data_IF_270368235850
#
_entry.id   IF_270368235850
#
_cell.length_a   1.000
_cell.length_b   1.000
_cell.length_c   1.000
_cell.angle_alpha   90.00
_cell.angle_beta   90.00
_cell.angle_gamma   90.00
#
_symmetry.space_group_name_H-M   'P 1'
#
loop_
_entity.id
_entity.type
_entity.pdbx_description
1 polymer ?
#
# COMPACT_ATOMS: atom_id res chain seq x y z
N UNK A 1 65.20 -51.20 -32.97
CA UNK A 1 65.51 -49.99 -33.66
C UNK A 1 64.71 -49.01 -34.29
N UNK A 2 65.52 -47.20 -33.62
CA UNK A 2 64.80 -46.13 -34.51
C UNK A 2 63.67 -45.73 -34.42
N UNK A 3 63.66 -44.48 -33.69
CA UNK A 3 62.78 -43.34 -33.32
C UNK A 3 61.85 -42.72 -34.85
N UNK A 4 61.00 -41.91 -34.52
CA UNK A 4 60.99 -40.88 -35.24
C UNK A 4 59.34 -41.21 -36.26
N UNK A 5 58.29 -39.60 -36.73
CA UNK A 5 58.44 -38.74 -35.88
C UNK A 5 57.12 -37.71 -36.37
N UNK A 6 56.05 -36.89 -36.17
CA UNK A 6 55.45 -36.11 -36.37
C UNK A 6 54.80 -36.03 -38.28
N UNK A 7 53.62 -35.78 -38.23
CA UNK A 7 53.01 -34.22 -38.36
C UNK A 7 51.43 -34.69 -39.03
N UNK A 8 50.58 -33.69 -38.19
CA UNK A 8 49.31 -32.58 -38.52
C UNK A 8 48.93 -32.54 -39.90
N UNK A 9 47.23 -33.09 -39.79
CA UNK A 9 46.62 -31.95 -40.22
C UNK A 9 45.06 -32.49 -40.29
N UNK A 10 44.62 -31.77 -39.82
CA UNK A 10 43.07 -31.26 -41.15
C UNK A 10 41.44 -31.87 -40.41
N UNK A 11 40.93 -30.98 -40.01
CA UNK A 11 39.35 -30.37 -40.48
C UNK A 11 38.29 -31.44 -40.24
N UNK A 12 37.75 -30.92 -38.99
CA UNK A 12 36.82 -30.38 -38.39
C UNK A 12 35.45 -31.23 -39.18
N UNK A 13 34.74 -31.72 -38.04
CA UNK A 13 33.62 -32.45 -38.34
C UNK A 13 32.61 -32.08 -36.81
N UNK A 14 31.80 -31.46 -36.55
CA UNK A 14 30.18 -31.12 -36.28
C UNK A 14 30.46 -32.35 -34.55
N UNK A 15 30.65 -30.88 -33.56
CA UNK A 15 29.77 -30.36 -32.50
C UNK A 15 28.58 -30.85 -33.31
N UNK A 16 27.13 -31.65 -31.88
CA UNK A 16 26.21 -31.47 -32.41
C UNK A 16 25.26 -31.75 -30.94
N UNK A 17 25.98 -31.33 -29.49
CA UNK A 17 25.22 -31.64 -28.49
C UNK A 17 26.25 -30.67 -27.42
N UNK A 18 26.31 -29.53 -27.68
CA UNK A 18 26.22 -28.14 -26.61
C UNK A 18 24.62 -28.14 -26.15
N UNK A 19 23.87 -28.75 -25.51
CA UNK A 19 22.45 -28.36 -24.71
C UNK A 19 22.55 -27.06 -24.61
N UNK A 20 21.33 -26.36 -25.12
CA UNK A 20 21.23 -25.09 -25.18
C UNK A 20 20.76 -25.13 -23.20
N UNK A 21 21.72 -24.39 -22.51
CA UNK A 21 21.73 -24.47 -21.21
C UNK A 21 20.98 -22.70 -21.56
N UNK A 22 19.82 -22.72 -21.41
CA UNK A 22 18.92 -21.25 -21.39
C UNK A 22 19.16 -20.77 -20.04
N UNK A 23 20.31 -19.97 -20.43
CA UNK A 23 20.44 -19.01 -19.21
C UNK A 23 19.69 -18.17 -19.01
N UNK A 24 19.87 -18.90 -17.74
CA UNK A 24 18.82 -18.31 -16.85
C UNK A 24 18.39 -16.69 -16.46
N UNK A 25 17.46 -16.29 -16.90
CA UNK A 25 17.10 -14.89 -17.50
C UNK A 25 17.62 -13.98 -15.94
N UNK A 26 18.31 -13.72 -15.92
CA UNK A 26 18.34 -12.63 -14.59
C UNK A 26 17.22 -12.00 -13.86
N UNK A 27 16.41 -12.46 -12.70
CA UNK A 27 15.45 -12.41 -11.95
C UNK A 27 15.33 -11.03 -12.55
N UNK A 28 13.89 -11.25 -13.69
CA UNK A 28 13.20 -9.47 -13.59
C UNK A 28 13.13 -9.28 -12.35
N UNK A 29 13.45 -7.48 -12.10
CA UNK A 29 13.16 -7.06 -11.36
C UNK A 29 11.94 -7.11 -11.44
N UNK A 30 11.37 -7.27 -10.24
CA UNK A 30 9.83 -7.37 -9.96
C UNK A 30 9.50 -6.04 -9.54
N UNK A 31 8.60 -5.78 -10.88
CA UNK A 31 7.97 -4.64 -10.35
C UNK A 31 7.13 -4.41 -9.02
N UNK A 32 7.77 -3.49 -8.06
CA UNK A 32 6.91 -3.77 -6.96
C UNK A 32 5.19 -3.12 -7.03
N UNK A 33 5.36 -2.00 -7.96
CA UNK A 33 3.85 -1.57 -8.30
C UNK A 33 2.88 -2.41 -9.35
N UNK A 34 3.65 -3.70 -9.63
CA UNK A 34 2.22 -4.72 -10.42
C UNK A 34 2.34 -5.93 -9.82
N UNK A 35 1.45 -6.31 -8.94
CA UNK A 35 1.00 -7.86 -8.79
C UNK A 35 0.81 -8.40 -10.33
N UNK A 36 -0.40 -8.57 -10.54
CA UNK A 36 -0.95 -9.19 -11.55
C UNK A 36 -1.89 -8.34 -12.68
N UNK A 37 -1.93 -9.42 -13.63
CA UNK A 37 -3.30 -8.31 -14.59
C UNK A 37 -4.83 -9.22 -14.16
N UNK A 38 -5.23 -9.29 -13.44
CA UNK A 38 -6.82 -9.30 -12.87
C UNK A 38 -7.57 -8.27 -12.32
N UNK A 39 -8.61 -8.29 -12.66
CA UNK A 39 -10.03 -7.47 -11.88
C UNK A 39 -9.62 -6.89 -10.78
N UNK A 40 -9.99 -5.86 -9.75
CA UNK A 40 -9.48 -5.46 -8.62
C UNK A 40 -10.81 -6.26 -7.65
N UNK A 41 -10.57 -6.58 -6.38
CA UNK A 41 -11.30 -7.02 -5.39
C UNK A 41 -11.69 -6.56 -3.44
N UNK A 42 -12.85 -6.77 -3.28
CA UNK A 42 -12.36 -6.88 -1.75
C UNK A 42 -11.46 -7.48 -1.10
N UNK A 43 -11.17 -6.67 -0.22
CA UNK A 43 -10.30 -7.55 0.73
C UNK A 43 -11.10 -7.59 1.94
N UNK A 44 -11.83 -6.56 2.33
CA UNK A 44 -12.37 -6.69 3.49
C UNK A 44 -13.24 -5.49 4.02
N UNK A 45 -13.49 -4.95 5.30
CA UNK A 45 -13.97 -3.86 6.00
C UNK A 45 -13.48 -3.73 7.20
N UNK A 46 -12.49 -2.80 7.57
CA UNK A 46 -12.71 -1.93 9.18
C UNK A 46 -13.10 -1.01 9.35
N UNK A 47 -13.24 -1.20 10.81
CA UNK A 47 -14.08 -0.03 11.37
C UNK A 47 -13.30 0.92 12.37
N UNK A 48 -13.30 2.44 11.84
CA UNK A 48 -12.12 2.82 11.98
C UNK A 48 -12.75 4.10 13.04
N UNK A 49 -12.23 5.14 13.87
CA UNK A 49 -12.53 6.16 14.19
C UNK A 49 -11.72 7.78 13.35
N UNK A 50 -13.15 8.26 12.82
CA UNK A 50 -12.64 9.22 11.55
C UNK A 50 -13.50 10.44 12.10
N UNK A 51 -13.09 11.50 11.49
CA UNK A 51 -13.72 12.77 11.66
C UNK A 51 -13.02 13.71 10.24
N UNK A 52 -13.89 14.63 10.06
CA UNK A 52 -14.01 15.60 8.78
C UNK A 52 -14.28 17.42 9.43
N UNK A 53 -13.45 17.99 9.25
CA UNK A 53 -12.85 19.40 9.67
C UNK A 53 -12.64 19.33 11.38
N UNK A 54 -13.56 19.75 12.34
CA UNK A 54 -13.29 19.99 13.75
C UNK A 54 -14.72 19.19 14.40
N UNK A 55 -15.12 17.81 13.56
CA UNK A 55 -15.86 17.36 14.33
C UNK A 55 -15.39 16.56 15.14
N UNK A 56 -16.19 15.93 16.03
CA UNK A 56 -15.50 14.35 16.53
C UNK A 56 -15.61 13.64 15.86
N UNK A 57 -14.40 12.62 16.55
CA UNK A 57 -14.19 11.59 15.70
C UNK A 57 -15.50 10.42 16.18
N UNK A 58 -15.72 9.72 14.89
CA UNK A 58 -16.64 8.72 15.14
C UNK A 58 -16.60 7.60 14.44
N UNK A 59 -17.50 6.50 14.49
CA UNK A 59 -16.78 5.50 13.85
C UNK A 59 -17.47 5.32 12.90
N UNK A 60 -16.61 4.91 11.37
CA UNK A 60 -16.70 4.38 10.37
C UNK A 60 -16.62 3.51 9.71
N UNK A 61 -16.90 3.16 8.69
CA UNK A 61 -16.23 1.71 7.48
C UNK A 61 -15.76 2.25 6.67
N UNK A 62 -14.74 1.39 6.89
CA UNK A 62 -13.74 1.47 5.80
C UNK A 62 -13.63 0.01 5.39
N UNK A 63 -14.14 -0.25 3.75
CA UNK A 63 -14.39 -0.99 3.17
C UNK A 63 -12.66 -0.78 2.22
N UNK A 64 -11.86 -1.84 2.01
CA UNK A 64 -10.32 -1.72 1.24
C UNK A 64 -10.76 -2.90 0.36
N UNK A 65 -10.44 -2.13 -0.92
CA UNK A 65 -10.20 -2.63 -2.26
C UNK A 65 -8.45 -2.76 -3.06
N UNK A 66 -8.32 -4.08 -3.19
CA UNK A 66 -7.11 -4.18 -3.88
C UNK A 66 -7.26 -3.87 -5.53
N UNK A 67 -6.16 -3.59 -6.34
CA UNK A 67 -5.99 -3.14 -7.35
C UNK A 67 -4.47 -3.74 -7.85
N UNK A 68 -5.02 -5.42 -7.80
CA UNK A 68 -3.49 -5.45 -8.35
C UNK A 68 -2.43 -5.41 -9.46
N UNK A 69 -3.23 -4.99 -10.78
CA UNK A 69 -2.37 -4.37 -11.86
C UNK A 69 -1.55 -3.12 -11.33
N UNK A 70 -2.01 -1.96 -10.71
CA UNK A 70 -1.20 -0.87 -10.02
C UNK A 70 -0.55 -0.91 -8.51
N UNK A 71 -1.11 -2.37 -7.75
CA UNK A 71 -0.53 -2.28 -6.31
C UNK A 71 -1.28 -1.54 -5.46
N UNK A 72 -2.31 -0.97 -5.97
CA UNK A 72 -3.51 -0.06 -5.21
C UNK A 72 -4.07 -0.59 -4.31
N UNK A 73 -4.40 -0.17 -2.99
CA UNK A 73 -5.10 -0.38 -2.34
C UNK A 73 -5.94 0.90 -1.87
N UNK A 74 -7.51 0.84 -2.34
CA UNK A 74 -8.53 1.97 -1.82
C UNK A 74 -9.28 1.43 -1.03
N UNK A 75 -9.33 2.41 0.11
CA UNK A 75 -9.97 2.66 1.22
C UNK A 75 -11.61 3.46 1.16
N UNK A 76 -12.52 3.11 0.95
CA UNK A 76 -13.85 3.74 0.76
C UNK A 76 -14.66 3.74 2.14
N UNK A 77 -14.86 5.19 2.31
CA UNK A 77 -15.86 5.49 2.96
C UNK A 77 -16.78 6.46 2.99
N UNK A 78 -17.99 6.49 3.73
CA UNK A 78 -18.76 7.69 4.09
C UNK A 78 -18.59 8.38 5.10
N UNK A 79 -18.00 9.49 4.68
CA UNK A 79 -17.96 10.76 5.93
C UNK A 79 -18.81 12.27 5.80
N UNK A 80 -19.90 12.47 6.56
CA UNK A 80 -20.90 13.01 6.58
C UNK A 80 -21.52 12.95 5.16
N UNK A 81 -22.05 13.67 4.28
CA UNK A 81 -22.94 13.02 2.93
C UNK A 81 -21.74 12.74 1.94
N UNK A 82 -20.43 12.81 1.83
CA UNK A 82 -19.64 12.85 1.15
C UNK A 82 -19.13 10.98 1.46
N UNK A 83 -19.22 10.16 0.24
CA UNK A 83 -18.34 8.97 0.22
C UNK A 83 -16.99 9.59 -0.55
N UNK A 84 -16.13 8.96 0.42
CA UNK A 84 -14.75 9.41 0.05
C UNK A 84 -13.63 7.89 -0.11
N UNK A 85 -12.99 8.21 -1.37
CA UNK A 85 -11.98 7.30 -1.27
C UNK A 85 -10.65 7.57 -1.53
N UNK A 86 -9.67 6.71 -0.43
CA UNK A 86 -7.92 7.38 -0.26
C UNK A 86 -7.37 5.76 -1.03
N UNK A 87 -6.59 6.38 -1.97
CA UNK A 87 -6.00 5.79 -2.45
C UNK A 87 -4.39 5.13 -2.02
N UNK A 88 -3.90 4.35 -1.65
CA UNK A 88 -2.17 4.04 -1.11
C UNK A 88 -1.94 3.18 -1.94
N UNK A 89 -0.78 4.31 -2.83
CA UNK A 89 0.51 3.24 -3.49
C UNK A 89 1.13 2.13 -2.53
N UNK A 90 1.70 1.38 -3.15
CA UNK A 90 2.43 0.77 -2.33
C UNK A 90 3.82 1.42 -1.78
N UNK A 91 4.29 2.45 -2.58
CA UNK A 91 5.48 3.34 -1.13
C UNK A 91 4.63 4.03 -0.11
N UNK A 92 3.59 4.47 -0.86
CA UNK A 92 2.69 5.00 0.65
C UNK A 92 2.51 3.72 1.36
N UNK A 93 1.95 2.82 1.32
CA UNK A 93 1.37 1.80 2.17
C UNK A 93 2.71 1.54 3.05
N UNK A 94 4.31 1.29 2.31
CA UNK A 94 5.25 1.13 3.02
C UNK A 94 5.69 2.55 3.87
N UNK A 95 5.39 3.35 3.97
CA UNK A 95 5.83 4.44 4.38
C UNK A 95 4.86 4.76 5.90
N UNK A 96 3.48 3.90 5.22
CA UNK A 96 2.78 4.08 6.68
C UNK A 96 3.03 3.03 7.42
N UNK A 97 3.65 1.79 6.95
CA UNK A 97 3.73 0.51 8.11
C UNK A 97 5.22 1.09 8.70
N UNK A 98 6.45 1.57 7.79
CA UNK A 98 7.05 1.73 8.85
C UNK A 98 7.14 3.18 10.01
N UNK A 99 5.90 4.23 9.90
CA UNK A 99 5.25 4.93 11.29
C UNK A 99 4.56 4.04 12.12
N UNK A 100 3.66 3.17 11.53
CA UNK A 100 3.06 2.05 12.22
C UNK A 100 4.10 1.24 13.02
N UNK A 101 5.35 0.98 12.69
CA UNK A 101 6.43 0.27 13.65
C UNK A 101 6.74 1.21 14.73
N UNK A 102 7.01 2.64 14.27
CA UNK A 102 7.63 2.83 15.27
C UNK A 102 6.71 3.86 16.23
N UNK A 103 5.38 3.54 16.39
CA UNK A 103 4.23 3.83 17.31
C UNK A 103 3.82 3.36 17.79
N UNK A 104 4.01 1.36 17.33
CA UNK A 104 3.54 0.46 18.21
C UNK A 104 4.86 -0.46 19.18
N UNK A 105 6.53 0.41 18.92
CA UNK A 105 7.71 0.47 19.74
C UNK A 105 7.08 1.72 20.82
N UNK A 106 6.95 2.70 20.12
CA UNK A 106 6.81 3.87 21.46
C UNK A 106 5.35 3.51 22.42
N UNK A 107 4.22 2.89 21.89
CA UNK A 107 2.95 2.35 22.78
C UNK A 107 3.51 1.36 23.64
N UNK A 108 4.40 0.21 22.71
CA UNK A 108 5.00 -0.53 23.90
C UNK A 108 5.81 -0.35 25.04
N UNK A 109 6.59 0.46 24.39
CA UNK A 109 8.05 1.13 25.69
C UNK A 109 6.77 1.37 26.65
N UNK A 110 5.64 2.39 26.65
CA UNK A 110 5.39 3.41 27.28
C UNK A 110 5.85 4.65 27.05
N UNK A 111 6.12 5.02 25.84
CA UNK A 111 7.11 6.56 25.70
C UNK A 111 6.24 7.09 24.85
N UNK A 112 4.99 7.29 24.68
CA UNK A 112 4.30 8.00 23.70
C UNK A 112 4.28 9.33 24.17
N UNK A 113 4.91 9.89 23.53
CA UNK A 113 4.86 11.92 23.20
C UNK A 113 3.47 12.42 24.07
N UNK A 114 3.43 13.11 24.74
CA UNK A 114 2.44 13.85 25.02
C UNK A 114 2.21 15.34 24.32
N UNK A 115 2.21 15.67 23.18
CA UNK A 115 2.55 16.55 22.60
C UNK A 115 0.99 16.66 21.57
N UNK A 116 0.89 18.05 21.39
CA UNK A 116 -0.10 18.57 20.01
C UNK A 116 0.23 18.15 19.03
N UNK A 117 -0.69 17.09 18.09
CA UNK A 117 -0.42 16.66 16.44
C UNK A 117 -0.14 18.20 15.67
N UNK A 118 1.46 17.77 14.75
CA UNK A 118 1.77 19.25 14.04
C UNK A 118 2.13 18.29 12.44
N UNK A 119 2.51 19.08 11.79
CA UNK A 119 3.32 18.06 10.60
C UNK A 119 4.74 18.24 11.33
N UNK A 120 5.52 19.16 11.96
CA UNK A 120 7.04 18.97 12.25
C UNK A 120 7.19 17.92 13.16
N UNK A 121 6.44 17.59 13.75
CA UNK A 121 6.29 16.12 14.74
C UNK A 121 5.72 14.61 14.24
N UNK A 122 5.65 14.77 12.78
CA UNK A 122 5.46 13.65 11.92
C UNK A 122 5.72 12.42 11.95
N UNK A 123 5.19 11.12 12.51
CA UNK A 123 5.99 9.96 12.63
C UNK A 123 6.25 9.56 11.07
N UNK A 124 5.46 10.10 9.84
CA UNK A 124 5.47 10.22 8.30
C UNK A 124 4.69 11.58 8.01
N UNK A 125 5.36 11.49 6.52
CA UNK A 125 4.71 12.83 6.06
C UNK A 125 3.91 11.56 4.29
N UNK A 126 3.85 12.09 3.81
CA UNK A 126 3.23 11.49 2.22
C UNK A 126 2.31 12.46 1.50
N UNK A 127 1.97 11.64 0.33
CA UNK A 127 0.77 12.69 -0.33
C UNK A 127 0.42 11.05 -0.91
N UNK A 128 -1.39 10.84 -0.98
CA UNK A 128 -2.09 10.16 -1.22
C UNK A 128 -3.44 10.30 -2.34
N UNK A 129 -3.42 9.64 -3.30
CA UNK A 129 -4.52 10.43 -3.92
C UNK A 129 -6.01 10.44 -3.54
N UNK A 130 -7.07 11.27 -2.93
CA UNK A 130 -8.06 11.05 -2.70
C UNK A 130 -9.42 11.73 -3.83
N UNK A 131 -10.45 10.98 -3.98
CA UNK A 131 -11.43 11.42 -4.35
C UNK A 131 -12.49 11.89 -3.62
N UNK A 132 -13.51 12.40 -3.57
CA UNK A 132 -14.69 12.21 -2.85
C UNK A 132 -16.06 13.06 -3.97
N UNK A 133 -17.14 13.05 -2.52
CA UNK A 133 -18.55 13.40 -3.88
C UNK A 133 -19.66 13.12 -3.17
N UNK A 134 -20.75 13.58 -3.26
CA UNK A 134 -22.04 13.26 -2.33
C UNK A 134 -22.59 12.09 -3.25
N UNK A 135 -22.78 12.05 -4.70
CA UNK A 135 -23.08 10.71 -5.02
C UNK A 135 -22.33 9.48 -5.67
N UNK A 136 -21.08 9.62 -5.63
CA UNK A 136 -20.07 8.93 -5.86
C UNK A 136 -18.68 9.69 -5.48
N UNK A 137 -17.36 9.23 -5.67
CA UNK A 137 -16.37 10.22 -6.06
C UNK A 137 -16.24 10.81 -7.14
N UNK A 138 -16.55 11.70 -7.69
CA UNK A 138 -16.37 12.47 -8.67
C UNK A 138 -15.78 13.90 -9.17
N UNK A 139 -15.14 13.99 -7.61
CA UNK A 139 -13.79 14.96 -7.62
C UNK A 139 -12.80 13.97 -7.01
N UNK A 140 -11.34 14.80 -7.48
CA UNK A 140 -10.24 13.59 -7.11
C UNK A 140 -8.67 14.60 -7.26
N UNK A 141 -8.24 14.35 -6.25
CA UNK A 141 -6.85 15.58 -6.05
C UNK A 141 -5.96 14.68 -5.54
N UNK A 142 -4.33 15.09 -5.28
CA UNK A 142 -3.44 14.73 -4.53
C UNK A 142 -3.47 15.07 -3.06
N UNK A 143 -3.92 14.67 -2.12
CA UNK A 143 -3.87 15.07 -0.52
C UNK A 143 -2.54 14.70 0.10
N UNK A 144 -1.69 15.87 0.52
CA UNK A 144 -0.71 15.50 1.70
C UNK A 144 -1.12 14.76 2.88
N UNK A 145 -0.65 14.64 3.55
CA UNK A 145 -0.94 13.76 4.79
C UNK A 145 0.08 13.73 5.56
N UNK A 146 0.04 13.99 7.07
CA UNK A 146 1.00 13.51 8.17
C UNK A 146 0.78 12.37 9.23
N UNK A 147 1.64 11.60 9.94
CA UNK A 147 0.78 10.77 10.66
C UNK A 147 1.01 11.26 12.30
N UNK A 148 0.87 10.95 12.93
CA UNK A 148 0.71 11.23 14.76
C UNK A 148 0.51 10.40 15.63
N UNK A 149 0.76 10.66 17.05
CA UNK A 149 -0.06 10.12 17.76
C UNK A 149 -0.80 10.94 18.81
N UNK A 150 -2.06 10.76 18.64
CA UNK A 150 -3.26 11.58 18.94
C UNK A 150 -3.94 10.98 20.82
N UNK A 151 -3.79 11.78 21.63
CA UNK A 151 -5.18 10.99 22.68
C UNK A 151 -6.18 11.69 22.70
N UNK A 152 -6.88 10.47 22.17
CA UNK A 152 -8.62 10.55 21.81
C UNK A 152 -9.36 10.05 22.98
N UNK A 153 -10.65 9.60 22.98
CA UNK A 153 -11.50 8.45 23.64
C UNK A 153 -10.94 8.05 24.75
N UNK A 154 -11.18 8.22 26.07
CA UNK A 154 -10.61 8.44 27.49
C UNK A 154 -9.20 7.93 27.75
N UNK A 155 -8.64 9.16 27.35
CA UNK A 155 -7.26 9.24 27.11
C UNK A 155 -6.25 8.11 26.55
N UNK A 156 -6.63 7.79 25.34
CA UNK A 156 -5.96 6.52 24.90
C UNK A 156 -5.10 6.93 23.92
N UNK A 157 -3.95 6.67 23.39
CA UNK A 157 -2.86 6.58 22.50
C UNK A 157 -3.56 6.53 20.85
N UNK A 158 -3.69 7.30 20.09
CA UNK A 158 -3.93 6.24 18.53
C UNK A 158 -2.86 6.73 17.82
N UNK A 159 -2.75 6.04 16.47
CA UNK A 159 -2.02 6.29 15.39
C UNK A 159 -2.83 7.07 14.79
N UNK A 160 -3.08 8.86 14.41
CA UNK A 160 -3.56 9.42 13.50
C UNK A 160 -3.08 9.72 12.35
N UNK A 161 -3.48 9.70 10.90
CA UNK A 161 -3.81 9.82 9.76
C UNK A 161 -4.23 11.41 9.87
N UNK A 162 -3.70 12.28 8.89
CA UNK A 162 -4.21 13.68 8.78
C UNK A 162 -4.52 13.85 7.06
N UNK A 163 -5.39 13.77 6.52
CA UNK A 163 -4.88 14.30 5.21
C UNK A 163 -5.69 15.92 5.14
N UNK A 164 -4.65 16.33 4.88
CA UNK A 164 -5.07 18.19 4.39
C UNK A 164 -5.99 18.55 3.65
N UNK A 165 -6.75 19.46 3.74
CA UNK A 165 -7.48 19.63 2.41
C UNK A 165 -7.06 20.26 1.14
N UNK A 166 -7.38 19.97 0.30
CA UNK A 166 -6.71 20.01 -0.77
C UNK A 166 -7.49 20.51 -2.32
N UNK A 167 -7.04 20.91 -3.35
CA UNK A 167 -7.56 21.72 -4.22
C UNK A 167 -8.02 20.15 -5.49
N UNK A 168 -9.64 20.01 -5.86
CA UNK A 168 -9.55 19.67 -7.22
C UNK A 168 -8.37 19.98 -8.01
N UNK A 169 -7.79 18.42 -9.16
CA UNK A 169 -7.00 18.60 -10.14
C UNK A 169 -7.31 19.41 -11.07
N UNK A 170 -8.60 19.50 -11.30
CA UNK A 170 -9.70 19.89 -12.75
C UNK A 170 -10.02 21.21 -12.32
N UNK A 171 -9.57 22.12 -10.88
CA UNK A 171 -9.77 23.31 -10.98
C UNK A 171 -11.23 23.79 -10.60
N UNK A 172 -12.28 23.17 -10.71
CA UNK A 172 -13.56 23.86 -10.72
C UNK A 172 -13.96 24.38 -9.45
N UNK A 173 -13.19 24.96 -8.33
CA UNK A 173 -13.08 25.24 -7.40
C UNK A 173 -13.58 24.36 -6.18
N UNK A 174 -13.46 23.13 -6.27
CA UNK A 174 -14.22 21.91 -5.07
C UNK A 174 -13.32 21.83 -4.18
N UNK A 175 -12.91 21.35 -3.28
CA UNK A 175 -12.15 21.27 -2.62
C UNK A 175 -12.34 19.85 -1.53
N UNK A 176 -10.97 18.98 -1.11
CA UNK A 176 -11.63 18.05 -0.56
C UNK A 176 -12.20 18.12 1.09
N UNK A 177 -12.41 17.07 1.15
CA UNK A 177 -12.77 17.26 3.22
C UNK A 177 -11.61 17.65 3.92
N UNK A 178 -11.00 17.90 5.16
CA UNK A 178 -9.98 17.32 5.80
C UNK A 178 -10.51 16.56 6.63
N UNK A 179 -9.66 15.16 6.53
CA UNK A 179 -10.60 13.96 7.44
C UNK A 179 -8.58 13.80 8.04
N UNK A 180 -9.00 13.28 9.56
CA UNK A 180 -8.50 12.08 10.24
C UNK A 180 -8.96 11.12 10.37
N UNK A 181 -7.86 10.17 10.42
CA UNK A 181 -8.21 8.34 10.67
C UNK A 181 -7.47 8.46 12.16
N UNK A 182 -8.16 7.43 12.89
CA UNK A 182 -7.64 7.10 14.05
C UNK A 182 -7.28 5.67 14.49
N UNK A 183 -6.54 5.44 14.71
CA UNK A 183 -5.89 3.76 14.46
C UNK A 183 -5.33 2.93 16.18
N UNK A 184 -6.20 2.22 16.55
CA UNK A 184 -5.74 1.47 17.56
C UNK A 184 -4.78 0.42 16.87
N UNK A 185 -3.92 0.57 18.89
CA UNK A 185 -2.72 -0.61 18.44
C UNK A 185 -3.58 -2.18 17.87
N UNK A 186 -4.69 -2.38 18.14
CA UNK A 186 -5.74 -3.57 17.70
C UNK A 186 -6.20 -3.49 16.33
N UNK A 187 -6.37 -2.53 15.85
CA UNK A 187 -6.50 -1.97 14.46
C UNK A 187 -5.98 -2.09 13.40
N UNK A 188 -4.40 -2.17 13.82
CA UNK A 188 -3.15 -2.14 13.22
C UNK A 188 -2.67 -3.45 12.87
N UNK A 189 -3.11 -4.40 13.66
CA UNK A 189 -3.25 -6.14 13.78
C UNK A 189 -4.46 -6.13 12.22
N UNK A 190 -5.42 -6.20 12.43
CA UNK A 190 -6.43 -6.07 11.51
C UNK A 190 -6.31 -5.58 10.10
N UNK A 191 -5.50 -4.13 10.00
CA UNK A 191 -4.65 -3.88 8.88
C UNK A 191 -3.52 -4.11 8.39
N UNK A 192 -2.34 -5.07 9.26
CA UNK A 192 -1.84 -5.68 8.02
C UNK A 192 -1.97 -6.96 7.57
N UNK A 193 -3.19 -7.51 8.69
CA UNK A 193 -3.60 -9.09 8.51
C UNK A 193 -4.09 -9.13 7.01
N UNK A 194 -5.04 -7.61 6.58
CA UNK A 194 -5.66 -7.74 5.39
C UNK A 194 -4.63 -6.93 4.69
N UNK A 195 -3.74 -6.45 4.75
CA UNK A 195 -2.89 -5.27 4.03
C UNK A 195 -1.66 -5.57 3.24
N UNK A 196 -1.35 -6.19 4.12
CA UNK A 196 0.35 -6.45 3.78
C UNK A 196 0.60 -7.22 2.72
N UNK A 197 1.77 -7.23 1.90
CA UNK A 197 1.52 -7.49 0.43
C UNK A 197 1.79 -8.57 0.07
N UNK A 198 2.51 -9.80 1.10
CA UNK A 198 2.50 -10.94 1.16
C UNK A 198 1.01 -11.81 1.07
N UNK A 199 0.11 -11.26 2.26
CA UNK A 199 -1.71 -11.40 2.38
C UNK A 199 -2.07 -10.89 0.92
N UNK A 200 -1.88 -9.76 0.61
CA UNK A 200 -2.57 -9.39 -0.53
C UNK A 200 -1.94 -10.48 -2.26
N UNK A 201 -0.36 -10.85 -2.19
CA UNK A 201 -0.01 -11.77 -3.20
C UNK A 201 -1.03 -13.19 -3.34
N UNK A 202 -0.81 -13.63 -1.70
CA UNK A 202 -1.41 -14.82 -1.60
C UNK A 202 -2.95 -15.38 -2.02
N UNK A 203 -3.67 -14.03 -2.20
CA UNK A 203 -4.95 -13.60 -2.36
C UNK A 203 -5.17 -13.85 -3.56
N UNK A 204 -4.09 -13.23 -4.75
CA UNK A 204 -4.00 -13.11 -6.22
C UNK A 204 -3.84 -14.81 -6.77
N UNK A 205 -3.05 -15.29 -5.97
CA UNK A 205 -2.89 -16.37 -6.38
C UNK A 205 -3.42 -17.19 -5.91
N UNK A 206 -4.44 -17.40 -5.43
CA UNK A 206 -5.32 -18.09 -5.03
C UNK A 206 -6.39 -18.03 -5.65
N UNK A 207 -6.77 -16.81 -6.12
CA UNK A 207 -7.87 -16.47 -7.26
C UNK A 207 -6.99 -17.09 -8.79
N UNK A 208 -6.06 -17.07 -8.88
CA UNK A 208 -5.22 -17.23 -10.45
C UNK A 208 -5.11 -18.90 -10.37
N UNK A 209 -5.14 -19.72 -9.20
CA UNK A 209 -5.22 -21.49 -9.12
C UNK A 209 -6.46 -21.82 -9.39
N UNK A 210 -7.39 -20.81 -9.02
CA UNK A 210 -8.86 -21.37 -9.25
C UNK A 210 -9.96 -20.73 -10.38
N UNK A 211 -9.25 -19.86 -10.92
CA UNK A 211 -9.16 -19.76 -12.56
C UNK A 211 -8.94 -20.82 -13.53
N UNK A 212 -7.46 -21.14 -12.81
CA UNK A 212 -7.09 -22.16 -13.76
C UNK A 212 -7.40 -23.62 -13.75
N UNK A 213 -8.80 -23.84 -12.95
CA UNK A 213 -8.72 -25.30 -12.58
C UNK A 213 -10.42 -25.57 -13.57
N UNK A 214 -10.80 -24.64 -14.30
CA UNK A 214 -11.50 -24.24 -14.93
C UNK A 214 -11.33 -24.89 -16.24
#
# INVERSE_FOLDING_TARGET
MKKSIIIISAIILTTLFTSCASKEKPPRERDETFVADIGQFEIGTIHLYASYGMTQPRICDFNAVFYPRNNYIYFTTKIGIDKIELCFSYPERKNLSQAKDKYLELYTEGQIPNEKPKKKNALSTGNAYINWGTLGPSHQAYASYYTNIEYILDNKPYFRILFEQTKELDDSGNSSPRINIYISPAQWEQICEMCDQATLEAQVDEILEEAEAF
#
